data_IF_335554660445
#
_entry.id   IF_335554660445
#
_cell.length_a   1.000
_cell.length_b   1.000
_cell.length_c   1.000
_cell.angle_alpha   90.00
_cell.angle_beta   90.00
_cell.angle_gamma   90.00
#
_symmetry.space_group_name_H-M   'P 1'
#
loop_
_entity.id
_entity.type
_entity.pdbx_description
1 polymer ?
#
# COMPACT_ATOMS: atom_id res chain seq x y z
N UNK A 1 7.38 11.57 1.84
CA UNK A 1 8.18 11.41 2.76
C UNK A 1 8.40 12.87 3.49
N UNK A 2 8.23 12.44 5.23
CA UNK A 2 8.72 13.98 6.19
C UNK A 2 9.85 13.96 6.34
N UNK A 3 10.88 14.34 6.08
CA UNK A 3 12.09 14.84 5.50
C UNK A 3 11.75 16.07 6.56
N UNK A 4 12.63 16.03 7.51
CA UNK A 4 12.39 17.30 8.38
C UNK A 4 13.29 19.00 7.72
N UNK A 5 13.23 19.10 6.24
CA UNK A 5 13.31 20.16 6.22
C UNK A 5 12.50 20.62 4.55
N UNK A 6 12.76 21.89 4.38
CA UNK A 6 11.87 22.57 3.61
C UNK A 6 11.64 21.75 1.87
N UNK A 7 10.89 20.88 1.58
CA UNK A 7 11.10 20.33 0.19
C UNK A 7 10.79 21.46 -0.83
N UNK A 8 11.64 21.25 -2.00
CA UNK A 8 12.17 22.63 -2.95
C UNK A 8 10.73 22.11 -3.54
N UNK A 9 10.60 24.02 -4.19
CA UNK A 9 9.68 24.65 -4.50
C UNK A 9 9.73 23.94 -6.08
N UNK A 10 8.47 23.09 -6.26
CA UNK A 10 8.15 22.49 -7.39
C UNK A 10 6.63 22.38 -7.98
N UNK A 11 6.23 22.64 -9.46
CA UNK A 11 5.14 22.72 -9.65
C UNK A 11 4.14 21.64 -9.47
N UNK A 12 4.86 20.78 -9.57
CA UNK A 12 4.22 19.29 -9.40
C UNK A 12 4.26 18.57 -8.43
N UNK A 13 4.92 19.24 -6.96
CA UNK A 13 4.73 19.07 -5.63
C UNK A 13 3.66 19.92 -4.80
N UNK A 14 2.72 18.84 -4.58
CA UNK A 14 1.69 19.50 -3.39
C UNK A 14 2.25 19.79 -1.81
N UNK A 15 2.44 20.57 -1.31
CA UNK A 15 2.94 20.73 -0.29
C UNK A 15 1.61 20.45 0.77
N UNK A 16 1.51 19.16 1.48
CA UNK A 16 0.43 18.67 2.44
C UNK A 16 1.41 17.77 3.47
N UNK A 17 2.42 18.66 4.10
CA UNK A 17 3.34 17.92 5.45
C UNK A 17 2.09 17.71 6.42
N UNK A 18 2.42 16.91 7.31
CA UNK A 18 1.49 16.69 8.88
C UNK A 18 2.62 17.03 9.70
N UNK A 19 3.69 16.41 9.80
CA UNK A 19 4.58 16.65 10.55
C UNK A 19 5.83 16.44 9.96
N UNK A 20 7.44 16.74 10.74
CA UNK A 20 8.50 16.46 10.24
C UNK A 20 9.13 15.25 10.28
N UNK A 21 8.22 13.86 9.76
CA UNK A 21 8.13 12.89 10.29
C UNK A 21 7.51 12.11 11.18
N UNK A 22 7.15 10.89 11.34
CA UNK A 22 6.24 10.48 12.41
C UNK A 22 7.83 10.50 14.06
N UNK A 23 6.87 9.64 14.90
CA UNK A 23 7.97 9.65 16.27
C UNK A 23 8.17 7.62 15.97
N UNK A 24 9.13 7.85 16.78
CA UNK A 24 9.37 6.11 17.15
C UNK A 24 8.94 5.45 17.18
N UNK A 25 7.81 4.42 16.40
CA UNK A 25 7.19 3.31 17.02
C UNK A 25 7.64 3.11 18.19
N UNK A 26 8.80 2.62 18.15
CA UNK A 26 9.32 1.41 19.24
C UNK A 26 9.37 2.40 20.71
N UNK A 27 9.01 3.23 20.71
CA UNK A 27 9.28 3.82 22.49
C UNK A 27 7.38 4.60 22.28
N UNK A 28 6.45 4.88 21.55
CA UNK A 28 5.57 5.75 21.69
C UNK A 28 4.65 5.80 20.33
N UNK A 29 3.51 5.91 19.92
CA UNK A 29 2.33 5.77 18.96
C UNK A 29 2.96 6.76 17.74
N UNK A 30 3.22 6.15 16.81
CA UNK A 30 3.50 6.72 15.48
C UNK A 30 3.33 8.22 14.77
N UNK A 31 2.00 8.57 15.37
CA UNK A 31 1.39 9.89 15.18
C UNK A 31 -0.21 9.59 16.54
N UNK A 32 -0.58 10.60 16.36
CA UNK A 32 -1.32 11.31 16.75
C UNK A 32 -3.31 10.79 16.51
N UNK A 33 -4.30 10.51 17.06
CA UNK A 33 -5.79 10.28 15.97
C UNK A 33 -5.50 11.00 15.34
N UNK A 34 -5.52 12.68 15.59
CA UNK A 34 -5.74 14.10 14.88
C UNK A 34 -4.78 13.91 13.45
N UNK A 35 -3.30 13.23 14.04
CA UNK A 35 -2.65 13.32 12.83
C UNK A 35 -2.55 11.96 11.82
N UNK A 36 -3.90 11.14 12.37
CA UNK A 36 -3.86 10.27 11.31
C UNK A 36 -4.96 10.11 10.91
N UNK A 37 -5.67 11.19 11.25
CA UNK A 37 -6.92 11.78 10.15
C UNK A 37 -6.97 12.76 9.41
N UNK A 38 -6.00 13.30 9.80
CA UNK A 38 -5.87 14.57 8.72
C UNK A 38 -4.96 14.19 7.62
N UNK A 39 -3.99 13.14 7.64
CA UNK A 39 -3.36 12.53 6.76
C UNK A 39 -4.16 11.61 5.97
N UNK A 40 -5.30 10.65 6.53
CA UNK A 40 -6.15 9.69 5.60
C UNK A 40 -7.42 10.94 4.85
N UNK A 41 -7.56 12.22 6.23
CA UNK A 41 -8.41 13.01 5.12
C UNK A 41 -8.19 13.58 3.70
N UNK A 42 -6.60 14.22 3.97
CA UNK A 42 -5.78 14.77 2.56
C UNK A 42 -5.63 14.03 1.75
N UNK A 43 -5.20 12.41 1.98
CA UNK A 43 -5.26 11.29 0.97
C UNK A 43 -6.35 11.26 0.15
N UNK A 44 -7.86 11.22 0.55
CA UNK A 44 -8.92 10.94 0.07
C UNK A 44 -9.35 11.88 -0.81
N UNK A 45 -8.76 13.55 -0.42
CA UNK A 45 -9.44 14.58 -1.19
C UNK A 45 -8.75 14.59 -2.58
N UNK A 46 -7.09 14.13 -2.21
CA UNK A 46 -6.39 14.39 -3.72
C UNK A 46 -6.68 13.39 -4.43
N UNK A 47 -7.54 11.80 -4.00
CA UNK A 47 -7.72 10.69 -4.66
C UNK A 47 -8.45 11.45 -5.37
N UNK A 48 -9.84 12.23 -4.79
CA UNK A 48 -11.06 12.02 -5.03
C UNK A 48 -10.72 13.35 -6.36
N UNK A 49 -10.00 14.52 -5.91
CA UNK A 49 -10.04 15.27 -6.74
C UNK A 49 -9.08 15.30 -8.44
N UNK A 50 -8.37 13.71 -8.39
CA UNK A 50 -7.78 13.70 -9.39
C UNK A 50 -9.19 13.63 -10.09
N UNK A 51 -8.82 13.76 -11.97
CA UNK A 51 -9.20 13.57 -12.83
C UNK A 51 -9.15 12.17 -13.89
N UNK A 52 -8.03 11.62 -12.97
CA UNK A 52 -7.74 9.87 -14.02
C UNK A 52 -8.97 9.23 -13.53
N UNK A 53 -9.02 8.10 -14.13
CA UNK A 53 -10.18 7.31 -13.85
C UNK A 53 -9.38 5.93 -13.08
N UNK A 54 -7.72 5.46 -12.99
CA UNK A 54 -6.87 5.15 -12.49
C UNK A 54 -6.17 5.72 -11.48
N UNK A 55 -5.48 5.38 -10.21
CA UNK A 55 -4.89 5.91 -9.35
C UNK A 55 -3.70 5.01 -9.40
N UNK A 56 -2.43 5.32 -9.48
CA UNK A 56 -0.91 4.50 -9.51
C UNK A 56 -0.58 4.94 -7.92
N UNK A 57 -0.58 4.71 -6.96
CA UNK A 57 -0.02 4.96 -5.94
C UNK A 57 1.12 4.60 -5.29
N UNK A 58 2.17 5.31 -5.30
CA UNK A 58 3.73 5.34 -5.11
C UNK A 58 4.08 5.93 -3.67
N UNK A 59 5.30 5.25 -2.75
CA UNK A 59 5.46 6.02 -1.75
C UNK A 59 7.17 6.02 -1.78
N UNK A 60 7.56 7.06 -0.89
CA UNK A 60 9.04 7.61 -0.45
C UNK A 60 8.94 7.58 0.91
N UNK A 61 9.97 6.67 1.83
CA UNK A 61 10.58 7.25 2.93
C UNK A 61 11.31 5.98 3.63
N UNK A 62 12.44 6.53 4.01
CA UNK A 62 13.22 5.94 5.11
C UNK A 62 12.71 4.75 6.01
N UNK A 63 13.06 3.57 6.12
CA UNK A 63 12.52 2.53 7.03
C UNK A 63 11.04 2.72 7.13
N UNK A 64 10.45 2.79 6.14
CA UNK A 64 8.81 2.36 5.88
C UNK A 64 8.56 1.00 5.92
N UNK A 65 9.34 -0.03 5.23
CA UNK A 65 9.20 -1.28 5.01
C UNK A 65 9.00 -1.79 6.83
N UNK A 66 9.99 -1.29 7.94
CA UNK A 66 9.55 -1.13 9.34
C UNK A 66 8.23 -1.22 9.08
N UNK A 67 7.59 0.38 9.20
CA UNK A 67 6.15 0.29 9.55
C UNK A 67 5.66 -0.27 9.01
N UNK A 68 5.46 -0.62 7.56
CA UNK A 68 4.59 -1.92 6.20
C UNK A 68 4.58 -3.74 7.61
N UNK A 69 5.83 -3.41 7.90
CA UNK A 69 6.25 -5.19 8.36
C UNK A 69 5.00 -4.95 10.03
N UNK A 70 5.42 -4.11 10.76
CA UNK A 70 4.07 -4.11 12.30
C UNK A 70 2.68 -3.62 11.45
N UNK A 71 2.19 -2.96 10.51
CA UNK A 71 1.47 -2.94 10.61
C UNK A 71 0.22 -4.58 10.00
N UNK A 72 0.90 -4.98 9.68
CA UNK A 72 0.83 -6.28 8.56
C UNK A 72 0.64 -7.11 10.10
N UNK A 73 1.52 -7.03 10.78
CA UNK A 73 1.84 -8.07 11.80
C UNK A 73 0.29 -7.59 12.65
N UNK A 74 0.67 -6.39 12.97
CA UNK A 74 -0.66 -5.79 14.30
C UNK A 74 -2.34 -6.00 13.51
N UNK A 75 -2.13 -5.88 12.23
CA UNK A 75 -3.45 -5.95 11.64
C UNK A 75 -4.09 -7.16 11.69
N UNK A 76 -3.05 -8.45 11.07
CA UNK A 76 -3.33 -9.35 10.72
C UNK A 76 -2.99 -10.69 11.82
N UNK A 77 -2.35 -10.51 12.58
CA UNK A 77 -1.68 -11.52 13.62
C UNK A 77 -0.62 -12.48 12.98
N UNK A 78 0.23 -12.37 11.57
CA UNK A 78 0.96 -12.81 11.73
C UNK A 78 2.33 -12.83 11.69
N UNK A 79 2.83 -13.62 12.27
CA UNK A 79 3.91 -13.94 12.55
C UNK A 79 5.00 -12.76 12.31
N UNK A 80 5.57 -12.26 13.04
CA UNK A 80 6.99 -11.58 12.07
C UNK A 80 8.25 -11.78 11.42
N UNK A 81 8.47 -13.19 11.65
CA UNK A 81 9.35 -13.83 10.87
C UNK A 81 8.40 -14.46 9.66
N UNK A 82 7.29 -14.06 9.54
CA UNK A 82 6.96 -14.37 7.95
C UNK A 82 6.82 -13.00 7.06
N UNK A 83 6.86 -12.08 7.76
CA UNK A 83 6.84 -10.68 7.06
C UNK A 83 8.28 -9.60 7.11
N UNK A 84 9.36 -10.41 7.96
CA UNK A 84 10.32 -9.62 8.40
C UNK A 84 11.66 -10.42 7.19
N UNK A 85 12.11 -9.55 6.30
CA UNK A 85 13.09 -9.60 4.91
C UNK A 85 14.39 -8.84 5.60
N UNK A 86 15.11 -9.56 4.34
CA UNK A 86 16.97 -8.59 4.40
C UNK A 86 16.60 -7.26 3.82
N UNK A 87 15.76 -7.44 3.17
CA UNK A 87 15.68 -5.61 2.48
C UNK A 87 16.77 -5.52 1.49
N UNK A 88 17.63 -4.53 1.85
CA UNK A 88 18.91 -4.29 0.75
C UNK A 88 19.99 -5.19 0.98
N UNK A 89 19.53 -6.27 1.44
CA UNK A 89 20.76 -7.43 1.24
C UNK A 89 21.31 -7.70 3.26
N UNK A 90 20.96 -7.47 4.03
CA UNK A 90 21.12 -7.56 5.42
C UNK A 90 21.97 -9.02 5.48
N UNK A 91 22.68 -9.45 6.36
CA UNK A 91 23.12 -10.67 6.64
C UNK A 91 22.59 -11.18 7.89
N UNK A 92 22.57 -12.99 7.69
CA UNK A 92 21.62 -13.39 8.72
C UNK A 92 21.35 -12.82 10.35
N UNK A 93 23.10 -11.95 11.11
CA UNK A 93 22.58 -11.10 12.30
C UNK A 93 22.18 -9.78 11.72
N UNK A 94 22.36 -8.93 10.86
CA UNK A 94 21.09 -7.64 10.34
C UNK A 94 19.71 -8.10 10.53
N UNK A 95 19.44 -9.31 9.61
CA UNK A 95 18.18 -9.54 9.90
C UNK A 95 17.40 -10.24 11.41
N UNK A 96 18.32 -10.79 11.81
CA UNK A 96 17.88 -11.25 13.54
C UNK A 96 17.47 -9.85 14.13
N UNK A 97 18.70 -9.16 14.32
CA UNK A 97 19.03 -7.51 14.69
C UNK A 97 17.37 -6.86 14.47
N UNK A 98 16.76 -6.57 12.59
CA UNK A 98 15.78 -6.05 12.70
C UNK A 98 14.81 -6.83 12.91
N UNK A 99 14.64 -8.12 13.16
CA UNK A 99 13.34 -8.69 13.92
C UNK A 99 13.29 -8.12 15.47
N UNK A 100 14.30 -8.39 16.10
CA UNK A 100 14.18 -8.34 17.25
C UNK A 100 14.13 -6.73 17.84
N UNK A 101 14.46 -5.92 16.69
CA UNK A 101 13.80 -4.31 17.10
C UNK A 101 12.22 -3.87 17.15
N UNK A 102 11.66 -4.92 15.50
CA UNK A 102 10.16 -5.24 15.37
C UNK A 102 9.71 -5.71 16.23
N UNK A 103 10.36 -7.06 17.08
CA UNK A 103 9.42 -7.47 17.79
C UNK A 103 9.18 -6.70 19.26
N UNK A 104 9.97 -5.56 19.80
CA UNK A 104 10.30 -4.66 20.94
C UNK A 104 9.62 -4.06 20.85
N UNK A 105 8.98 -3.17 19.72
CA UNK A 105 8.44 -2.18 19.21
C UNK A 105 6.91 -2.73 19.37
N UNK A 106 6.74 -3.90 18.45
CA UNK A 106 5.71 -5.26 18.68
C UNK A 106 4.85 -4.76 19.75
N UNK A 107 5.50 -5.39 20.81
CA UNK A 107 5.22 -5.54 22.22
C UNK A 107 4.73 -4.72 23.23
N UNK A 108 4.82 -3.42 22.52
CA UNK A 108 4.04 -2.24 22.86
C UNK A 108 2.38 -2.07 23.03
N UNK A 109 1.61 -3.08 22.03
CA UNK A 109 0.48 -2.82 22.21
C UNK A 109 0.10 -4.63 21.85
N UNK A 110 -1.38 -4.43 22.15
CA UNK A 110 -2.03 -5.84 21.32
C UNK A 110 -1.70 -6.00 20.21
N UNK A 111 -2.00 -7.62 19.91
CA UNK A 111 -2.14 -8.32 18.58
C UNK A 111 -3.36 -9.01 18.63
N UNK A 112 -3.83 -8.61 17.69
CA UNK A 112 -4.37 -8.11 16.36
C UNK A 112 -4.83 -6.84 17.63
N UNK A 113 -4.87 -5.56 16.33
CA UNK A 113 -5.05 -4.08 16.54
C UNK A 113 -6.45 -3.85 15.50
N UNK A 114 -6.97 -3.01 15.76
CA UNK A 114 -8.07 -2.61 14.70
C UNK A 114 -6.90 -1.17 13.99
N UNK A 115 -7.40 -1.55 12.57
CA UNK A 115 -6.62 -0.97 11.76
C UNK A 115 -6.35 0.50 12.08
N UNK A 116 -7.05 1.65 12.17
CA UNK A 116 -7.26 2.48 12.66
C UNK A 116 -5.47 3.21 14.23
N UNK A 117 -5.80 1.99 14.25
CA UNK A 117 -5.24 2.02 15.66
C UNK A 117 -3.27 1.58 15.52
N UNK A 118 -3.75 0.61 14.97
CA UNK A 118 -2.41 0.05 14.19
C UNK A 118 -1.82 1.62 13.21
N UNK A 119 -2.78 1.85 12.25
CA UNK A 119 -2.12 2.83 11.82
C UNK A 119 -1.63 4.07 12.64
N UNK A 120 -2.11 4.40 14.08
CA UNK A 120 -1.70 5.46 14.51
C UNK A 120 -0.51 5.08 15.51
N UNK A 121 -0.37 3.75 15.69
CA UNK A 121 0.52 2.98 16.44
C UNK A 121 2.08 3.08 15.84
N UNK A 122 2.24 2.16 14.63
CA UNK A 122 3.12 2.03 13.84
C UNK A 122 3.23 2.21 12.25
N UNK A 123 2.54 3.24 11.79
CA UNK A 123 2.15 3.48 10.68
C UNK A 123 3.22 4.89 10.13
N UNK A 124 3.16 5.25 8.88
CA UNK A 124 3.84 6.39 8.52
C UNK A 124 3.14 7.36 8.00
N UNK A 125 3.32 8.37 7.56
CA UNK A 125 1.96 9.69 6.98
C UNK A 125 1.90 8.73 5.86
N UNK A 126 3.09 8.43 4.60
CA UNK A 126 2.88 7.74 3.88
C UNK A 126 1.66 6.90 3.74
N UNK A 127 2.08 6.21 4.27
CA UNK A 127 0.89 5.11 4.73
C UNK A 127 -0.56 5.47 4.71
N UNK A 128 -0.86 6.13 5.87
CA UNK A 128 -1.98 6.67 6.24
C UNK A 128 -2.71 7.54 4.84
N UNK A 129 -1.69 8.49 4.09
CA UNK A 129 -2.07 9.14 3.19
C UNK A 129 -2.32 8.35 1.86
N UNK A 130 -1.74 7.28 1.49
CA UNK A 130 -2.14 6.30 0.65
C UNK A 130 -3.32 5.51 1.13
N UNK A 131 -3.68 5.44 2.13
CA UNK A 131 -4.63 4.20 2.39
C UNK A 131 -5.96 5.33 2.10
N UNK A 132 -5.87 6.77 3.17
CA UNK A 132 -6.64 7.59 2.65
C UNK A 132 -7.00 7.76 0.99
N UNK A 133 -5.80 8.11 0.25
CA UNK A 133 -6.15 7.83 -1.54
C UNK A 133 -6.81 6.57 -1.52
N UNK A 134 -6.46 5.85 -1.29
CA UNK A 134 -7.43 4.41 -1.80
C UNK A 134 -9.07 4.54 -1.14
N UNK A 135 -9.32 4.81 -0.19
CA UNK A 135 -10.57 5.47 -0.16
C UNK A 135 -11.46 6.62 -0.46
N UNK A 136 -10.93 7.36 -1.12
CA UNK A 136 -11.30 8.91 -1.57
C UNK A 136 -11.28 8.34 -2.99
N UNK A 137 -10.26 7.62 -3.36
CA UNK A 137 -10.21 6.76 -5.24
C UNK A 137 -11.44 5.97 -5.56
N UNK A 138 -11.80 5.28 -4.37
CA UNK A 138 -12.78 4.18 -4.29
C UNK A 138 -14.55 4.96 -4.21
N UNK A 139 -14.34 5.77 -3.30
CA UNK A 139 -15.92 6.94 -3.36
C UNK A 139 -16.03 7.36 -5.02
N UNK A 140 -14.79 7.82 -5.32
CA UNK A 140 -14.77 8.90 -6.58
C UNK A 140 -15.04 7.50 -7.69
N UNK A 141 -15.50 6.09 -7.55
CA UNK A 141 -15.35 5.58 -8.85
C UNK A 141 -14.12 4.92 -9.44
N UNK A 142 -12.81 5.29 -8.48
CA UNK A 142 -11.66 4.78 -9.53
C UNK A 142 -10.97 3.67 -9.26
N UNK A 143 -10.19 3.24 -10.10
CA UNK A 143 -9.32 1.76 -9.83
C UNK A 143 -8.52 2.30 -9.14
N UNK A 144 -7.83 1.05 -8.59
CA UNK A 144 -6.42 1.64 -7.80
C UNK A 144 -5.37 0.62 -8.17
N UNK A 145 -4.70 0.83 -8.64
CA UNK A 145 -3.21 0.16 -8.96
C UNK A 145 -2.30 -0.21 -7.72
N UNK A 146 -2.43 -1.05 -6.72
CA UNK A 146 -1.67 -1.25 -5.51
C UNK A 146 -0.32 -1.72 -5.68
N UNK A 147 0.83 -0.68 -5.30
CA UNK A 147 2.36 -1.40 -5.93
C UNK A 147 2.82 -2.66 -5.18
N UNK A 148 3.80 -2.47 -4.27
CA UNK A 148 4.30 -3.52 -3.55
C UNK A 148 4.00 -3.57 -2.23
N UNK A 149 4.79 -4.12 -1.41
CA UNK A 149 4.95 -4.59 0.13
C UNK A 149 3.75 -3.06 0.72
N UNK A 150 4.43 -2.09 0.87
CA UNK A 150 4.14 -0.65 1.63
C UNK A 150 3.01 -0.08 1.22
N UNK A 151 2.71 -0.59 -0.16
CA UNK A 151 1.29 0.08 -0.60
C UNK A 151 0.19 -0.79 -0.07
N UNK A 152 0.77 -2.20 -0.32
CA UNK A 152 0.08 -3.28 0.28
C UNK A 152 -0.63 -3.07 1.39
N UNK A 153 0.34 -2.26 2.34
CA UNK A 153 0.78 -2.28 4.44
C UNK A 153 -0.89 -1.40 4.18
N UNK A 154 -0.67 0.00 2.97
CA UNK A 154 -1.48 0.86 2.91
C UNK A 154 -3.16 0.24 2.24
N UNK A 155 -2.88 -0.52 1.30
CA UNK A 155 -3.90 -1.76 1.25
C UNK A 155 -4.91 -2.08 2.19
N UNK A 156 -4.23 -2.61 3.30
CA UNK A 156 -4.66 -3.62 4.36
C UNK A 156 -5.15 -2.51 5.59
N UNK A 157 -4.64 -1.27 5.64
CA UNK A 157 -5.30 -0.55 6.36
C UNK A 157 -6.78 0.25 5.73
N UNK A 158 -6.46 0.50 4.70
CA UNK A 158 -7.63 0.81 3.97
C UNK A 158 -8.92 -0.22 3.85
N UNK A 159 -8.41 -1.54 3.93
CA UNK A 159 -9.40 -2.30 3.65
C UNK A 159 -10.06 -2.46 5.06
N UNK A 160 -9.25 -3.05 6.32
CA UNK A 160 -9.73 -2.78 7.87
C UNK A 160 -10.25 -1.33 8.27
N UNK A 161 -10.19 -0.21 7.60
CA UNK A 161 -11.21 0.83 7.54
C UNK A 161 -12.35 0.87 7.04
N UNK A 162 -12.72 0.48 5.48
CA UNK A 162 -13.39 -0.15 4.13
C UNK A 162 -13.16 -0.48 3.92
N UNK A 163 -13.97 -2.43 4.39
CA UNK A 163 -14.01 -3.27 3.47
C UNK A 163 -14.76 -3.24 1.64
N UNK A 164 -15.00 -2.06 1.58
CA UNK A 164 -16.20 -2.55 0.46
C UNK A 164 -15.46 -1.74 -0.61
N UNK A 165 -14.07 -1.00 -0.36
CA UNK A 165 -13.05 -0.74 -1.19
C UNK A 165 -12.34 -2.60 -2.48
N UNK A 166 -12.72 -2.92 -1.64
CA UNK A 166 -11.95 -4.54 -2.33
C UNK A 166 -11.79 -4.59 -3.65
N UNK A 167 -12.92 -4.11 -4.48
CA UNK A 167 -13.64 -4.17 -5.95
C UNK A 167 -12.36 -3.67 -6.69
N UNK A 168 -12.40 -2.30 -6.16
CA UNK A 168 -11.45 -1.04 -6.75
C UNK A 168 -10.15 -1.04 -6.82
N UNK A 169 -9.42 -2.07 -5.86
CA UNK A 169 -8.24 -2.24 -5.92
C UNK A 169 -7.18 -3.50 -6.68
N UNK A 170 -6.08 -3.59 -7.27
CA UNK A 170 -5.90 -4.11 -8.61
C UNK A 170 -4.64 -4.34 -7.67
N UNK A 171 -3.93 -5.35 -7.57
CA UNK A 171 -3.05 -5.02 -7.03
C UNK A 171 -1.87 -5.73 -7.95
N UNK A 172 -0.61 -4.61 -8.18
CA UNK A 172 0.29 -4.90 -9.76
C UNK A 172 0.95 -5.99 -9.60
N UNK A 173 1.90 -6.23 -8.34
CA UNK A 173 2.68 -6.92 -8.34
C UNK A 173 3.02 -7.84 -7.34
N UNK A 174 3.90 -8.94 -7.33
CA UNK A 174 4.55 -9.56 -6.19
C UNK A 174 5.95 -9.13 -5.80
N UNK A 175 6.15 -7.97 -4.76
CA UNK A 175 7.24 -7.33 -4.72
C UNK A 175 7.83 -8.67 -3.71
N UNK A 176 9.62 -8.42 -4.26
CA UNK A 176 10.31 -9.49 -3.87
C UNK A 176 10.63 -9.34 -2.29
N UNK A 177 10.15 -8.10 -1.59
CA UNK A 177 9.91 -8.37 -0.23
C UNK A 177 9.24 -9.53 0.09
N UNK A 178 10.16 -9.87 1.62
CA UNK A 178 9.44 -11.05 1.98
C UNK A 178 8.29 -11.01 2.28
N UNK A 179 7.55 -10.19 2.95
CA UNK A 179 6.47 -9.83 4.08
C UNK A 179 5.37 -10.00 2.68
N UNK A 180 5.57 -9.20 1.22
CA UNK A 180 4.69 -8.57 0.32
C UNK A 180 3.48 -10.21 -0.08
N UNK A 181 4.83 -11.16 0.10
CA UNK A 181 3.64 -12.41 -0.42
C UNK A 181 2.50 -13.33 0.32
N UNK A 182 2.87 -12.78 1.99
CA UNK A 182 2.20 -13.34 2.61
C UNK A 182 1.26 -12.42 3.50
N UNK A 183 1.34 -11.00 2.98
CA UNK A 183 0.04 -9.67 3.20
C UNK A 183 -0.70 -10.63 1.61
N UNK A 184 -0.70 -10.52 0.82
CA UNK A 184 -1.20 -11.01 -0.75
C UNK A 184 -1.81 -12.20 -0.31
N UNK A 185 -1.43 -13.26 0.29
CA UNK A 185 -2.22 -14.66 0.34
C UNK A 185 -3.08 -14.01 1.68
N UNK A 186 -2.76 -13.06 2.85
CA UNK A 186 -3.68 -12.87 3.83
C UNK A 186 -4.77 -11.86 3.17
N UNK A 187 -4.72 -11.08 2.13
CA UNK A 187 -5.88 -10.49 1.38
C UNK A 187 -6.89 -11.18 0.43
N UNK A 188 -6.01 -12.29 0.06
CA UNK A 188 -6.90 -13.00 -1.15
C UNK A 188 -6.46 -12.40 -2.09
N UNK A 189 -5.29 -11.85 -2.57
CA UNK A 189 -5.17 -10.99 -3.66
C UNK A 189 -3.60 -11.70 -4.74
N UNK A 190 -4.49 -11.88 -6.07
CA UNK A 190 -3.58 -12.44 -6.93
C UNK A 190 -3.05 -11.01 -7.53
N UNK A 191 -1.56 -10.93 -7.63
CA UNK A 191 -0.64 -9.92 -8.53
C UNK A 191 -1.01 -10.40 -10.12
N UNK A 192 -1.08 -8.94 -10.40
CA UNK A 192 -1.22 -9.05 -11.89
C UNK A 192 0.68 -9.57 -12.50
N UNK A 193 1.99 -9.09 -11.93
CA UNK A 193 2.99 -9.19 -12.34
C UNK A 193 3.90 -10.15 -11.05
N UNK A 194 4.86 -10.96 -11.55
CA UNK A 194 5.98 -11.42 -10.68
C UNK A 194 7.01 -11.07 -11.70
N UNK A 195 7.71 -10.05 -11.25
CA UNK A 195 9.30 -9.79 -12.02
C UNK A 195 10.38 -9.32 -10.80
N UNK A 196 10.71 -9.91 -10.04
CA UNK A 196 11.58 -9.72 -8.59
C UNK A 196 11.60 -8.44 -8.19
N UNK A 197 10.60 -7.25 -8.60
CA UNK A 197 10.72 -5.87 -8.21
C UNK A 197 10.93 -5.34 -6.74
N UNK A 198 11.66 -4.82 -6.32
CA UNK A 198 11.53 -4.05 -4.91
C UNK A 198 11.67 -2.82 -4.27
N UNK A 199 11.54 -2.03 -6.16
CA UNK A 199 11.84 -0.82 -5.41
C UNK A 199 10.89 0.26 -4.81
N UNK A 200 9.49 -0.07 -4.79
CA UNK A 200 8.73 1.15 -4.25
C UNK A 200 8.55 2.06 -5.18
N UNK A 201 7.96 3.39 -4.98
CA UNK A 201 7.90 4.05 -5.83
C UNK A 201 6.44 4.26 -6.79
N UNK A 202 6.08 3.51 -6.85
CA UNK A 202 4.41 2.74 -7.86
C UNK A 202 4.73 2.16 -8.84
N UNK A 203 6.22 1.62 -8.99
CA UNK A 203 6.83 1.50 -10.15
C UNK A 203 6.07 0.22 -10.98
N UNK A 204 5.90 -0.90 -9.96
CA UNK A 204 5.04 -2.02 -10.36
C UNK A 204 3.52 -1.57 -10.91
N UNK A 205 2.74 -0.55 -10.03
CA UNK A 205 1.68 -0.13 -10.22
C UNK A 205 1.64 0.72 -11.90
N UNK A 206 2.53 1.07 -12.33
CA UNK A 206 3.18 2.30 -13.64
C UNK A 206 3.51 0.91 -14.78
N UNK A 207 3.70 -0.19 -14.66
CA UNK A 207 4.50 -1.33 -15.49
C UNK A 207 3.13 -2.38 -15.17
N UNK A 208 2.01 -2.50 -14.49
CA UNK A 208 0.73 -2.96 -14.30
C UNK A 208 -0.37 -2.46 -15.40
N UNK A 209 0.24 -1.13 -15.68
CA UNK A 209 -1.10 -0.18 -16.08
C UNK A 209 -1.88 -0.72 -17.39
N UNK A 210 -1.03 -0.48 -18.25
CA UNK A 210 -1.43 -1.64 -19.64
C UNK A 210 -2.06 -2.49 -19.35
N UNK A 211 -1.56 -3.56 -18.71
CA UNK A 211 -2.62 -4.49 -18.63
C UNK A 211 -4.20 -4.46 -18.24
N UNK A 212 -4.12 -3.50 -17.69
CA UNK A 212 -5.36 -3.09 -16.79
C UNK A 212 -6.36 -2.05 -18.07
N UNK A 213 -5.46 -1.68 -18.76
CA UNK A 213 -5.92 -0.23 -20.03
C UNK A 213 -6.49 -1.83 -21.45
N UNK A 214 -5.20 -2.71 -21.27
CA UNK A 214 -5.69 -3.90 -22.36
C UNK A 214 -6.80 -4.65 -22.00
N UNK A 215 -7.10 -5.29 -20.94
CA UNK A 215 -7.86 -6.03 -19.90
C UNK A 215 -9.67 -5.01 -20.08
N UNK A 216 -9.81 -3.14 -20.37
CA UNK A 216 -10.61 -3.05 -20.45
C UNK A 216 -11.09 -2.22 -22.03
N UNK A 217 -10.26 -2.54 -22.92
CA UNK A 217 -10.05 -2.58 -24.47
C UNK A 217 -10.48 -3.98 -24.78
N UNK A 218 -10.14 -5.17 -24.49
CA UNK A 218 -10.87 -6.32 -24.96
C UNK A 218 -12.60 -6.38 -24.40
N UNK A 219 -12.47 -5.73 -22.94
CA UNK A 219 -14.09 -5.49 -23.06
C UNK A 219 -14.81 -4.66 -23.80
N UNK A 220 -14.40 -3.47 -24.46
CA UNK A 220 -15.40 -2.58 -25.29
C UNK A 220 -15.04 -3.02 -26.98
N UNK A 221 -13.50 -3.31 -26.95
CA UNK A 221 -13.28 -3.33 -28.66
C UNK A 221 -13.11 -4.53 -29.21
N UNK A 222 -13.39 -5.77 -28.40
CA UNK A 222 -13.35 -7.12 -29.07
C UNK A 222 -14.95 -7.17 -29.35
N UNK A 223 -15.28 -7.76 -30.71
CA UNK A 223 -16.34 -8.11 -31.42
C UNK A 223 -16.89 -9.33 -30.90
N UNK A 224 -18.43 -9.39 -30.72
CA UNK A 224 -18.97 -10.94 -29.75
C UNK A 224 -18.84 -11.98 -30.67
N UNK A 225 -18.73 -12.93 -30.12
CA UNK A 225 -19.34 -14.45 -31.14
C UNK A 225 -20.12 -14.06 -32.36
N UNK A 226 -21.38 -13.23 -32.16
CA UNK A 226 -22.23 -13.02 -33.37
C UNK A 226 -21.69 -11.92 -34.13
N UNK A 227 -21.00 -11.28 -33.61
CA UNK A 227 -20.68 -10.15 -34.38
C UNK A 227 -19.20 -10.34 -35.35
N UNK A 228 -18.75 -11.36 -34.52
CA UNK A 228 -17.52 -11.91 -35.70
C UNK A 228 -17.53 -13.54 -36.64
N UNK A 229 -19.00 -13.66 -36.56
CA UNK A 229 -19.80 -14.75 -37.10
C UNK A 229 -18.82 -16.09 -37.21
N UNK A 230 -18.67 -16.48 -35.80
CA UNK A 230 -17.93 -18.11 -35.54
C UNK A 230 -19.34 -18.84 -34.72
N UNK A 231 -19.05 -19.77 -35.67
CA UNK A 231 -20.05 -20.47 -35.48
C UNK A 231 -19.30 -21.38 -34.50
N UNK A 232 -19.60 -22.15 -33.48
CA UNK A 232 -19.31 -23.00 -32.50
C UNK A 232 -19.62 -22.69 -30.84
N UNK A 233 -19.56 -24.14 -29.98
CA UNK A 233 -19.60 -23.50 -28.58
C UNK A 233 -18.46 -22.78 -28.09
N UNK A 234 -19.01 -21.96 -27.23
CA UNK A 234 -17.88 -21.34 -26.58
C UNK A 234 -17.10 -22.73 -25.63
N UNK A 235 -15.85 -22.59 -26.00
CA UNK A 235 -14.94 -23.07 -25.16
C UNK A 235 -15.32 -23.34 -23.38
#
# INVERSE_FOLDING_TARGET
>A
GGGGGEPPAHAALLSRRIGPGTRNSAREPAMSAGERDRALAIGADLAREARESVLCLGEMGIANTSSATLLAHKITGLPLERLTGRGTGLDTAGLARKRAVLERAAARTETPLDAADALADYGGFEIAMMAGAMRGGAEAGKMILVDGFIAGAAALVALGLDPAIRPTLVFAHRSAESGHGALLDHLGAEPLLDLGLRLGEGTGALLAFPLLRAAAAMLRDMASFEDAAVSGPAP
#
